data_IF_574847089626
#
_entry.id   IF_574847089626
#
_cell.length_a   1.000
_cell.length_b   1.000
_cell.length_c   1.000
_cell.angle_alpha   90.00
_cell.angle_beta   90.00
_cell.angle_gamma   90.00
#
_symmetry.space_group_name_H-M   'P 1'
#
loop_
_entity.id
_entity.type
_entity.pdbx_description
1 polymer ?
#
# COMPACT_ATOMS: atom_id res chain seq x y z
N UNK A 1 -10.83 20.39 12.93
CA UNK A 1 -10.55 20.39 11.49
C UNK A 1 -9.42 18.94 12.11
N UNK A 2 -9.76 17.33 11.56
CA UNK A 2 -8.26 16.88 11.55
C UNK A 2 -7.43 17.58 10.59
N UNK A 3 -6.39 17.37 11.19
CA UNK A 3 -4.83 17.74 10.04
C UNK A 3 -5.04 16.80 9.12
N UNK A 4 -4.83 17.50 7.77
CA UNK A 4 -4.57 16.25 6.36
C UNK A 4 -3.37 16.05 6.66
N UNK A 5 -2.89 14.35 6.42
CA UNK A 5 -1.53 14.04 6.22
C UNK A 5 -0.70 14.96 5.16
N UNK A 6 0.53 14.74 5.61
CA UNK A 6 1.82 15.22 4.72
C UNK A 6 1.75 14.29 4.10
N UNK A 7 0.99 13.76 3.24
CA UNK A 7 1.27 12.48 2.38
C UNK A 7 2.44 12.16 1.26
N UNK A 8 2.93 13.26 1.13
CA UNK A 8 4.38 12.78 0.38
C UNK A 8 5.44 12.68 1.38
N UNK A 9 5.27 12.95 2.60
CA UNK A 9 6.63 13.15 3.63
C UNK A 9 6.62 11.81 4.42
N UNK A 10 5.43 11.27 4.43
CA UNK A 10 4.77 10.03 4.58
C UNK A 10 5.33 8.79 3.71
N UNK A 11 4.92 9.14 2.06
CA UNK A 11 5.48 8.38 1.15
C UNK A 11 6.84 7.98 1.55
N UNK A 12 7.91 9.19 1.38
CA UNK A 12 9.39 9.06 1.27
C UNK A 12 9.39 8.64 2.66
N UNK A 13 9.63 8.85 3.47
CA UNK A 13 9.72 7.97 4.63
C UNK A 13 9.09 6.50 4.58
N UNK A 14 7.95 6.08 4.63
CA UNK A 14 7.43 4.76 4.10
C UNK A 14 7.86 4.12 3.53
N UNK A 15 8.62 4.82 2.51
CA UNK A 15 9.31 4.14 1.27
C UNK A 15 11.11 3.96 1.62
N UNK A 16 11.27 4.62 2.46
CA UNK A 16 13.18 4.28 2.72
C UNK A 16 13.23 3.56 3.73
N UNK A 17 12.15 3.75 4.77
CA UNK A 17 12.49 2.43 5.84
C UNK A 17 12.10 1.58 5.08
N UNK A 18 11.10 1.05 4.04
CA UNK A 18 11.09 -0.42 3.09
C UNK A 18 12.68 -0.55 2.69
N UNK A 19 12.94 0.37 2.08
CA UNK A 19 13.99 0.03 1.32
C UNK A 19 15.63 -0.51 2.15
N UNK A 20 15.70 0.44 3.31
CA UNK A 20 16.12 0.08 4.21
C UNK A 20 16.51 -1.27 4.35
N UNK A 21 15.35 -1.75 5.44
CA UNK A 21 15.05 -3.01 5.59
C UNK A 21 15.11 -4.29 5.11
N UNK A 22 14.99 -4.15 3.65
CA UNK A 22 15.36 -5.14 2.86
C UNK A 22 16.44 -5.01 2.40
N UNK A 23 17.33 -3.97 2.77
CA UNK A 23 18.74 -3.92 2.13
C UNK A 23 19.59 -4.44 3.53
N UNK A 24 18.86 -4.61 4.30
CA UNK A 24 19.63 -5.53 5.44
C UNK A 24 19.23 -6.65 6.16
N UNK A 25 18.07 -7.13 5.21
CA UNK A 25 17.21 -8.55 5.09
C UNK A 25 18.36 -9.86 4.11
N UNK A 26 17.96 -10.92 4.45
CA UNK A 26 18.53 -11.77 3.62
C UNK A 26 17.55 -12.07 2.14
N UNK A 27 17.76 -11.17 0.60
CA UNK A 27 16.90 -11.15 -0.40
C UNK A 27 15.99 -12.44 -0.86
N UNK A 28 16.69 -13.59 -0.15
CA UNK A 28 15.75 -15.14 -0.17
C UNK A 28 15.16 -15.47 0.43
N UNK A 29 14.77 -14.64 1.91
CA UNK A 29 13.63 -14.99 2.48
C UNK A 29 12.59 -14.68 2.43
N UNK A 30 11.60 -15.49 2.88
CA UNK A 30 9.90 -15.92 1.78
C UNK A 30 9.20 -14.39 3.03
N UNK A 31 7.95 -14.07 2.39
CA UNK A 31 7.30 -13.42 2.63
C UNK A 31 6.40 -13.35 3.61
N UNK A 32 6.14 -13.36 5.08
CA UNK A 32 5.16 -13.89 5.18
C UNK A 32 3.26 -14.19 4.73
N UNK A 33 3.41 -12.63 4.67
CA UNK A 33 2.20 -11.77 4.14
C UNK A 33 1.87 -12.28 2.23
N UNK A 34 3.25 -12.93 1.86
CA UNK A 34 2.71 -13.36 0.41
C UNK A 34 3.89 -14.80 0.26
N UNK A 35 2.98 -15.97 0.68
CA UNK A 35 4.17 -17.19 0.85
C UNK A 35 4.69 -17.71 -0.93
N UNK A 36 4.43 -17.13 -1.76
CA UNK A 36 5.00 -17.25 -3.34
C UNK A 36 6.11 -16.20 -3.28
N UNK A 37 6.19 -15.03 -2.53
CA UNK A 37 7.39 -14.55 -3.05
C UNK A 37 8.19 -13.94 -1.91
N UNK A 38 9.62 -13.94 -2.13
CA UNK A 38 10.47 -13.65 -1.43
C UNK A 38 10.90 -12.19 -1.27
N UNK A 39 12.14 -11.80 -0.07
CA UNK A 39 12.11 -10.53 -0.21
C UNK A 39 12.60 -9.19 -1.74
N UNK A 40 13.21 -10.09 -2.20
CA UNK A 40 13.89 -9.37 -3.61
C UNK A 40 12.52 -9.58 -4.61
N UNK A 41 11.07 -10.29 -4.27
CA UNK A 41 10.25 -9.89 -5.22
C UNK A 41 9.76 -9.29 -4.49
N UNK A 42 9.16 -9.05 -3.09
CA UNK A 42 8.58 -7.70 -2.49
C UNK A 42 9.42 -6.02 -3.05
N UNK A 43 10.62 -6.74 -2.71
CA UNK A 43 11.01 -4.97 -3.23
C UNK A 43 11.22 -5.08 -4.87
N UNK A 44 11.00 -6.00 -5.91
CA UNK A 44 11.13 -5.27 -6.97
C UNK A 44 9.36 -5.29 -7.11
N UNK A 45 8.38 -5.53 -6.88
CA UNK A 45 7.00 -5.51 -6.72
C UNK A 45 6.90 -3.82 -6.16
N UNK A 46 7.36 -3.42 -5.41
CA UNK A 46 7.19 -2.28 -4.56
C UNK A 46 7.96 -1.29 -5.98
N UNK A 47 9.27 -1.67 -6.39
CA UNK A 47 9.74 -0.78 -7.55
C UNK A 47 8.55 -1.08 -8.71
N UNK A 48 8.04 -1.63 -8.89
CA UNK A 48 7.22 -1.79 -10.16
C UNK A 48 6.18 -0.62 -9.64
N UNK A 49 5.37 -1.22 -9.02
CA UNK A 49 4.27 0.13 -8.35
C UNK A 49 4.77 1.35 -8.33
N UNK A 50 5.83 2.02 -7.68
CA UNK A 50 6.46 3.36 -7.85
C UNK A 50 6.37 3.94 -9.12
N UNK A 51 7.14 2.73 -9.99
CA UNK A 51 7.50 2.97 -11.32
C UNK A 51 6.56 3.48 -11.99
N UNK A 52 5.78 2.68 -11.84
CA UNK A 52 4.31 2.72 -12.53
C UNK A 52 3.30 4.36 -12.49
N UNK A 53 3.25 4.49 -10.87
CA UNK A 53 2.27 5.54 -11.00
C UNK A 53 3.50 7.02 -10.51
N UNK A 54 4.71 6.87 -10.88
CA UNK A 54 5.63 7.92 -11.43
C UNK A 54 5.58 8.14 -12.96
N UNK A 55 5.20 7.36 -13.47
CA UNK A 55 5.20 7.16 -15.17
C UNK A 55 3.53 8.31 -15.41
N UNK A 56 2.73 7.86 -14.87
CA UNK A 56 1.33 7.73 -14.78
C UNK A 56 1.53 10.13 -14.45
N UNK A 57 2.32 10.00 -13.25
CA UNK A 57 2.08 11.20 -13.07
C UNK A 57 2.97 12.20 -14.19
N UNK A 58 4.05 11.96 -13.93
CA UNK A 58 5.06 12.75 -14.83
C UNK A 58 4.54 12.91 -16.45
N UNK A 59 3.96 11.97 -17.32
CA UNK A 59 3.18 11.88 -17.94
C UNK A 59 1.44 12.13 -18.40
N UNK A 60 1.36 12.25 -17.34
CA UNK A 60 -0.35 12.63 -16.93
C UNK A 60 -1.33 11.80 -17.41
N UNK A 61 -0.89 10.51 -17.63
CA UNK A 61 -1.43 9.73 -18.42
C UNK A 61 -2.83 9.13 -18.17
N UNK A 62 -3.79 9.31 -18.93
CA UNK A 62 -5.39 9.25 -19.04
C UNK A 62 -5.65 7.26 -19.50
N UNK A 63 -4.74 6.84 -19.81
CA UNK A 63 -5.10 5.07 -19.75
C UNK A 63 -3.27 4.47 -19.42
N UNK A 64 -3.81 2.94 -18.71
CA UNK A 64 -2.41 3.16 -18.27
C UNK A 64 -1.83 1.92 -19.40
N UNK A 65 -2.05 1.69 -20.17
CA UNK A 65 -1.57 1.08 -21.51
C UNK A 65 0.03 1.47 -21.42
N UNK A 66 -0.14 2.72 -21.61
CA UNK A 66 1.94 3.44 -21.84
C UNK A 66 2.79 2.87 -20.96
N UNK A 67 2.22 2.39 -19.75
CA UNK A 67 3.32 2.26 -18.92
C UNK A 67 4.06 1.12 -18.29
N UNK A 68 3.48 0.09 -19.23
CA UNK A 68 4.17 -0.87 -19.90
C UNK A 68 5.09 -1.00 -20.86
N UNK A 69 5.39 -0.01 -21.84
CA UNK A 69 6.23 0.74 -22.35
C UNK A 69 7.71 0.78 -22.07
N UNK A 70 7.37 1.28 -20.80
CA UNK A 70 8.11 2.46 -19.92
C UNK A 70 9.01 2.01 -19.03
N UNK A 71 8.25 0.49 -18.53
CA UNK A 71 8.76 -0.11 -17.65
C UNK A 71 9.70 -0.89 -17.30
N UNK A 72 10.88 -0.72 -16.11
CA UNK A 72 12.52 -1.21 -16.47
C UNK A 72 12.00 -2.34 -16.21
N UNK A 73 13.66 -3.04 -17.57
CA UNK A 73 13.59 -5.13 -16.69
C UNK A 73 13.94 -4.98 -15.20
N UNK A 74 13.40 -5.95 -14.82
CA UNK A 74 14.26 -6.51 -13.12
C UNK A 74 15.67 -6.68 -13.32
N UNK A 75 16.48 -5.82 -12.48
CA UNK A 75 18.00 -6.53 -12.23
C UNK A 75 18.26 -7.38 -12.11
N UNK A 76 19.20 -8.46 -12.43
CA UNK A 76 19.63 -9.50 -12.42
C UNK A 76 20.55 -9.99 -10.62
N UNK A 77 21.04 -8.68 -9.92
CA UNK A 77 21.39 -8.90 -8.86
C UNK A 77 21.14 -7.71 -7.89
N UNK A 78 21.53 -7.84 -6.61
CA UNK A 78 20.23 -7.07 -5.31
C UNK A 78 21.17 -5.93 -5.16
N UNK A 79 22.01 -5.71 -5.32
CA UNK A 79 22.64 -4.42 -5.47
C UNK A 79 21.80 -2.89 -6.75
N UNK A 80 22.11 -3.68 -8.08
CA UNK A 80 21.25 -2.56 -8.96
C UNK A 80 19.78 -2.72 -9.04
N UNK A 81 19.08 -3.68 -8.32
CA UNK A 81 17.65 -3.72 -7.74
C UNK A 81 17.36 -2.67 -7.01
N UNK A 82 17.76 -2.64 -5.69
CA UNK A 82 18.16 -1.49 -4.26
C UNK A 82 18.26 -0.03 -5.40
N UNK A 83 19.16 -0.30 -5.98
CA UNK A 83 19.46 1.49 -7.11
C UNK A 83 18.46 2.07 -7.66
N UNK A 84 17.81 0.80 -8.02
CA UNK A 84 16.34 0.87 -9.14
C UNK A 84 15.22 1.28 -8.29
N UNK A 85 15.04 0.57 -7.11
CA UNK A 85 13.86 0.98 -6.01
C UNK A 85 14.37 2.75 -5.48
N UNK A 86 15.15 2.66 -5.33
CA UNK A 86 15.50 4.39 -4.62
C UNK A 86 15.31 5.23 -6.11
N UNK A 87 15.74 5.11 -7.03
CA UNK A 87 15.35 5.67 -8.75
C UNK A 87 14.01 5.68 -8.67
N UNK A 88 13.23 4.61 -8.37
CA UNK A 88 11.40 5.15 -8.95
C UNK A 88 11.19 5.63 -7.44
N UNK A 89 11.48 5.34 -5.94
CA UNK A 89 11.27 5.98 -5.30
C UNK A 89 11.13 7.55 -5.43
N UNK A 90 12.50 7.94 -5.61
CA UNK A 90 12.69 9.45 -5.97
C UNK A 90 12.12 10.06 -7.12
N UNK A 91 11.83 9.48 -8.41
CA UNK A 91 11.19 9.20 -9.50
C UNK A 91 9.30 9.95 -8.77
N UNK A 92 8.99 9.06 -8.15
CA UNK A 92 7.06 9.15 -7.41
C UNK A 92 7.32 10.43 -6.99
N UNK A 93 8.78 10.41 -5.70
CA UNK A 93 8.54 11.65 -4.66
C UNK A 93 8.43 13.35 -5.16
N UNK A 94 9.52 13.00 -6.38
CA UNK A 94 9.51 14.43 -7.35
C UNK A 94 8.41 14.32 -7.96
N UNK A 95 7.73 13.67 -8.93
CA UNK A 95 6.38 13.62 -9.96
C UNK A 95 5.25 14.04 -8.90
N UNK A 96 4.95 13.49 -7.86
CA UNK A 96 3.81 13.96 -7.15
C UNK A 96 4.27 15.58 -6.27
N UNK A 97 5.22 15.82 -5.82
CA UNK A 97 5.78 17.00 -5.61
C UNK A 97 5.31 18.04 -6.24
N UNK A 98 5.59 18.08 -7.88
CA UNK A 98 5.73 18.63 -8.88
C UNK A 98 4.29 18.91 -9.45
N UNK A 99 3.84 17.80 -9.32
CA UNK A 99 2.38 18.19 -9.63
C UNK A 99 0.79 18.47 -8.93
N UNK A 100 0.22 19.18 -9.32
CA UNK A 100 -0.93 19.73 -8.38
C UNK A 100 -2.25 18.54 -8.40
N UNK A 101 -2.56 18.58 -7.25
CA UNK A 101 -3.47 17.41 -6.72
C UNK A 101 -4.70 17.23 -7.74
N UNK A 102 -5.38 18.23 -8.32
CA UNK A 102 -6.24 18.14 -9.07
C UNK A 102 -5.92 17.97 -10.66
N UNK A 103 -5.01 17.28 -10.22
CA UNK A 103 -4.27 17.57 -12.08
C UNK A 103 -5.11 15.96 -12.89
N UNK A 104 -5.50 15.42 -13.69
CA UNK A 104 -6.38 14.48 -14.11
C UNK A 104 -5.45 13.48 -14.45
N UNK A 105 -5.38 12.16 -13.92
CA UNK A 105 -4.76 11.49 -14.54
C UNK A 105 -5.79 9.55 -14.44
N UNK A 106 -4.80 8.70 -14.91
CA UNK A 106 -5.71 7.35 -15.10
C UNK A 106 -5.51 6.86 -13.66
N UNK A 107 -6.80 6.24 -13.03
CA UNK A 107 -6.87 5.30 -11.62
C UNK A 107 -7.48 4.45 -12.07
N UNK A 108 -7.88 3.38 -11.62
CA UNK A 108 -8.76 2.47 -10.93
C UNK A 108 -10.13 3.21 -10.88
N UNK A 109 -9.89 3.73 -9.70
CA UNK A 109 -10.73 4.60 -9.00
C UNK A 109 -11.70 5.47 -9.63
N UNK A 110 -13.35 6.25 -8.87
CA UNK A 110 -13.30 7.06 -9.29
C UNK A 110 -13.01 8.53 -9.37
N UNK A 111 -12.38 8.70 -8.61
CA UNK A 111 -10.99 9.73 -8.43
C UNK A 111 -9.95 9.36 -9.15
N UNK A 112 -9.98 10.49 -10.36
CA UNK A 112 -9.03 10.51 -11.69
C UNK A 112 -8.18 11.59 -11.33
N UNK A 113 -7.05 12.26 -10.30
CA UNK A 113 -6.77 12.77 -9.92
C UNK A 113 -5.13 12.32 -9.22
N UNK A 114 -4.44 13.30 -9.62
CA UNK A 114 -2.66 12.69 -8.75
C UNK A 114 -3.24 12.75 -7.69
N UNK A 115 -3.74 13.72 -6.91
CA UNK A 115 -4.64 13.41 -5.20
C UNK A 115 -4.31 11.90 -4.80
N UNK A 116 -5.45 11.12 -5.62
CA UNK A 116 -5.80 10.13 -5.50
C UNK A 116 -4.26 9.16 -5.32
N UNK A 117 -3.44 9.53 -6.27
CA UNK A 117 -1.87 8.72 -6.30
C UNK A 117 -1.43 9.08 -4.84
N UNK A 118 -1.18 10.53 -4.23
CA UNK A 118 -0.60 11.09 -3.60
C UNK A 118 -1.03 10.06 -2.13
N UNK A 119 -2.59 10.10 -1.86
CA UNK A 119 -3.13 9.35 -0.32
C UNK A 119 -2.89 7.72 -0.78
N UNK A 120 -2.64 6.93 -1.63
CA UNK A 120 -2.37 5.67 -2.04
C UNK A 120 -0.65 5.81 -2.02
N UNK A 121 0.01 5.32 -0.72
CA UNK A 121 1.29 4.49 -0.91
C UNK A 121 1.74 3.66 -0.18
N UNK A 122 2.58 2.62 0.13
CA UNK A 122 3.73 2.27 0.91
C UNK A 122 3.66 1.75 2.15
N UNK A 123 2.70 2.13 3.09
CA UNK A 123 2.40 1.82 4.26
C UNK A 123 2.13 0.48 4.67
N UNK A 124 1.46 -0.15 3.93
CA UNK A 124 1.62 -1.80 4.29
C UNK A 124 2.35 -2.24 3.70
N UNK A 125 2.91 -2.08 2.40
CA UNK A 125 4.35 -2.76 2.49
C UNK A 125 5.70 -2.65 2.94
N UNK A 126 5.57 -1.30 3.80
CA UNK A 126 6.76 -1.76 4.59
C UNK A 126 6.34 -2.87 6.27
N UNK A 127 4.99 -2.54 6.53
CA UNK A 127 5.19 -4.01 7.10
C UNK A 127 5.59 -4.90 6.64
N UNK A 128 5.08 -5.56 5.62
CA UNK A 128 5.30 -6.63 4.74
C UNK A 128 7.03 -6.91 4.95
N UNK A 129 7.82 -5.70 4.37
CA UNK A 129 9.39 -6.02 4.41
C UNK A 129 9.82 -6.08 5.95
N UNK A 130 9.59 -5.16 7.10
CA UNK A 130 9.46 -5.69 8.69
C UNK A 130 8.84 -7.02 8.77
N UNK A 131 7.94 -7.43 9.11
CA UNK A 131 7.85 -8.95 9.10
C UNK A 131 8.83 -9.86 8.27
N UNK A 132 8.59 -9.60 7.20
CA UNK A 132 9.95 -10.28 6.58
C UNK A 132 11.79 -10.94 6.85
N UNK A 133 11.70 -9.21 7.65
CA UNK A 133 12.86 -9.08 8.29
C UNK A 133 12.97 -10.10 9.34
N UNK A 134 11.93 -10.20 9.95
CA UNK A 134 11.56 -10.81 11.64
C UNK A 134 11.67 -9.48 12.62
N UNK A 135 11.28 -8.39 12.27
CA UNK A 135 11.46 -6.52 12.70
C UNK A 135 10.22 -7.21 13.86
N UNK A 136 10.05 -6.31 14.86
CA UNK A 136 8.80 -5.69 14.90
C UNK A 136 8.73 -5.06 13.98
N UNK A 137 6.64 -4.66 14.23
CA UNK A 137 6.24 -3.77 13.31
C UNK A 137 6.26 -2.10 13.77
N UNK A 138 6.96 -1.34 13.11
CA UNK A 138 7.09 -0.04 13.76
C UNK A 138 5.74 0.94 13.59
N UNK A 139 5.13 1.72 14.58
CA UNK A 139 3.73 2.25 14.82
C UNK A 139 3.41 3.20 13.33
N UNK A 140 2.52 2.90 13.17
CA UNK A 140 1.88 3.48 11.84
C UNK A 140 0.94 4.87 12.27
N UNK A 141 1.11 5.44 11.74
CA UNK A 141 0.37 6.85 11.56
C UNK A 141 -1.55 6.51 11.54
N UNK A 142 -2.00 6.50 12.65
CA UNK A 142 -3.58 6.23 12.68
C UNK A 142 -4.09 6.59 11.42
N UNK A 143 -4.03 8.45 11.22
CA UNK A 143 -4.73 9.28 9.97
C UNK A 143 -4.12 8.20 8.54
N UNK A 144 -3.21 8.18 8.48
CA UNK A 144 -3.26 7.15 7.10
C UNK A 144 -3.88 5.79 7.25
N UNK A 145 -3.60 4.97 8.29
CA UNK A 145 -4.41 4.40 8.33
C UNK A 145 -5.84 4.40 8.37
N UNK A 146 -6.62 5.01 8.88
CA UNK A 146 -7.79 5.36 8.78
C UNK A 146 -7.81 5.71 7.60
N UNK A 147 -7.35 7.05 6.56
CA UNK A 147 -7.38 6.72 4.86
C UNK A 147 -7.27 5.32 4.45
N UNK A 148 -6.43 4.49 4.71
CA UNK A 148 -6.15 3.13 3.90
C UNK A 148 -7.47 2.00 4.41
N UNK A 149 -8.06 2.32 5.40
CA UNK A 149 -9.71 1.63 5.67
C UNK A 149 -10.74 2.12 5.00
N UNK A 150 -10.47 3.11 5.33
CA UNK A 150 -11.65 4.01 3.95
C UNK A 150 -11.60 3.92 2.59
N UNK A 151 -10.49 3.48 2.18
CA UNK A 151 -10.35 3.25 0.25
C UNK A 151 -11.26 2.54 -0.35
N UNK A 152 -11.88 2.65 -0.92
CA UNK A 152 -12.90 1.48 -2.04
C UNK A 152 -13.23 0.43 -2.39
N UNK A 153 -11.70 -0.47 -1.87
CA UNK A 153 -11.29 -1.86 -2.04
C UNK A 153 -12.55 -2.60 -1.07
N UNK A 154 -13.21 -2.06 -0.38
CA UNK A 154 -14.56 -2.55 0.35
C UNK A 154 -16.05 -1.30 -0.32
N UNK A 155 -16.21 -2.11 -1.59
CA UNK A 155 -17.70 -1.26 -2.07
C UNK A 155 -18.48 -1.21 -0.68
N UNK A 156 -18.62 0.01 -0.04
CA UNK A 156 -19.74 0.37 0.15
C UNK A 156 -21.55 0.41 0.07
N UNK A 157 -22.01 -0.43 -0.25
CA UNK A 157 -23.57 -1.08 -1.12
C UNK A 157 -24.01 -0.25 0.04
N UNK A 158 -24.56 1.02 0.29
CA UNK A 158 -25.16 2.06 0.51
C UNK A 158 -26.20 1.67 1.21
N UNK A 159 -26.48 0.57 2.10
CA UNK A 159 -27.85 0.23 2.82
C UNK A 159 -28.67 0.89 3.83
N UNK A 160 -29.89 1.01 3.83
CA UNK A 160 -30.76 1.12 5.11
C UNK A 160 -30.39 0.85 6.36
N UNK A 161 -30.03 0.65 7.52
CA UNK A 161 -30.57 0.03 8.59
C UNK A 161 -29.40 0.12 9.62
N UNK A 162 -29.44 -0.84 10.54
CA UNK A 162 -28.16 -0.78 11.30
C UNK A 162 -27.42 -1.85 10.70
N UNK A 163 -26.22 -2.38 10.88
CA UNK A 163 -25.03 -3.13 10.73
C UNK A 163 -25.49 -4.70 10.79
N UNK A 164 -25.17 -5.09 9.72
CA UNK A 164 -25.71 -6.65 10.72
C UNK A 164 -24.20 -7.06 11.27
N UNK A 165 -22.86 -6.85 11.19
CA UNK A 165 -21.70 -6.80 11.91
C UNK A 165 -20.82 -5.84 11.95
N UNK A 166 -20.41 -5.28 13.08
CA UNK A 166 -19.10 -4.42 13.16
C UNK A 166 -17.87 -4.72 13.72
N UNK A 167 -17.14 -4.42 13.54
CA UNK A 167 -15.64 -4.74 13.71
C UNK A 167 -14.84 -3.06 14.22
N UNK A 168 -14.28 -3.33 15.06
CA UNK A 168 -13.60 -1.85 15.42
C UNK A 168 -12.36 -2.17 16.20
N UNK A 169 -11.46 -1.11 15.77
CA UNK A 169 -10.17 -0.94 16.85
C UNK A 169 -9.16 0.22 16.56
N UNK A 170 -8.14 0.04 16.83
CA UNK A 170 -7.27 1.21 16.10
C UNK A 170 -7.09 1.02 15.26
N UNK A 171 -6.78 2.10 14.31
CA UNK A 171 -7.24 2.20 13.08
C UNK A 171 -5.99 1.12 12.20
N UNK A 172 -4.90 1.53 12.86
CA UNK A 172 -3.37 0.55 12.19
C UNK A 172 -3.90 -0.63 12.63
N UNK A 173 -4.75 -1.32 13.17
CA UNK A 173 -5.07 -2.82 13.48
C UNK A 173 -5.95 -3.23 12.84
N UNK A 174 -6.78 -2.46 12.32
CA UNK A 174 -7.81 -2.50 11.30
C UNK A 174 -6.92 -2.58 10.13
N UNK A 175 -6.52 -1.38 9.84
CA UNK A 175 -5.43 -1.69 8.46
C UNK A 175 -4.98 -2.88 8.22
N UNK A 176 -4.11 -3.48 9.07
CA UNK A 176 -3.25 -4.75 9.14
C UNK A 176 -4.00 -5.72 9.15
N UNK A 177 -5.16 -5.88 9.24
CA UNK A 177 -6.24 -7.00 9.80
C UNK A 177 -7.07 -7.13 8.59
N UNK A 178 -7.78 -5.52 7.36
CA UNK A 178 -7.96 -5.85 6.61
C UNK A 178 -7.09 -6.68 5.37
N UNK A 179 -5.85 -6.22 5.31
CA UNK A 179 -4.95 -6.51 4.66
C UNK A 179 -4.18 -7.93 4.44
N UNK A 180 -4.78 -8.94 5.84
CA UNK A 180 -4.45 -10.32 6.31
C UNK A 180 -2.81 -9.92 6.58
N UNK A 181 -2.61 -8.67 7.22
CA UNK A 181 -1.04 -8.67 8.16
C UNK A 181 -1.61 -8.92 9.33
N UNK A 182 -2.58 -9.10 10.26
CA UNK A 182 -3.15 -9.12 11.14
C UNK A 182 -3.61 -10.28 11.71
N UNK A 183 -4.24 -11.14 12.98
CA UNK A 183 -5.35 -11.98 12.92
C UNK A 183 -6.03 -11.31 13.41
N UNK A 184 -6.48 -10.35 13.53
CA UNK A 184 -7.69 -9.69 14.25
C UNK A 184 -7.51 -9.59 15.60
N UNK A 185 -6.88 -9.87 16.25
CA UNK A 185 -6.41 -10.29 18.21
C UNK A 185 -6.58 -8.95 18.64
N UNK A 186 -6.45 -7.97 18.35
CA UNK A 186 -6.73 -6.18 18.67
C UNK A 186 -8.06 -6.28 18.61
N UNK A 187 -9.01 -6.55 17.40
CA UNK A 187 -10.48 -5.69 17.20
C UNK A 187 -11.20 -6.74 18.44
N UNK A 188 -12.01 -5.39 18.24
CA UNK A 188 -13.70 -5.81 18.54
C UNK A 188 -14.56 -6.39 17.41
N UNK A 189 -15.36 -7.24 17.91
CA UNK A 189 -15.85 -7.85 16.42
C UNK A 189 -17.29 -7.95 17.40
N UNK A 190 -18.58 -7.57 16.62
CA UNK A 190 -20.53 -7.80 16.91
C UNK A 190 -20.55 -7.85 16.17
N UNK A 191 -21.98 -8.93 16.48
CA UNK A 191 -22.89 -8.92 15.57
C UNK A 191 -23.57 -10.30 15.01
N UNK A 192 -23.59 -10.43 13.58
CA UNK A 192 -23.97 -11.67 13.21
C UNK A 192 -22.91 -12.61 12.81
N UNK A 193 -22.11 -13.94 13.68
CA UNK A 193 -21.01 -14.50 13.17
C UNK A 193 -20.90 -14.87 11.94
N UNK A 194 -22.11 -15.42 10.84
CA UNK A 194 -21.92 -15.43 9.69
C UNK A 194 -21.21 -14.15 8.69
N UNK A 195 -21.81 -13.61 9.25
CA UNK A 195 -21.58 -12.18 8.50
C UNK A 195 -19.96 -11.60 8.69
N UNK A 196 -19.40 -11.77 9.92
CA UNK A 196 -17.95 -11.84 10.35
C UNK A 196 -17.12 -12.72 9.50
N UNK A 197 -17.33 -13.96 9.52
CA UNK A 197 -16.57 -14.98 8.90
C UNK A 197 -16.44 -14.91 6.91
N UNK A 198 -17.80 -14.39 6.47
CA UNK A 198 -17.63 -14.02 5.32
C UNK A 198 -16.99 -12.39 4.93
N UNK A 199 -16.59 -11.13 5.82
CA UNK A 199 -15.94 -10.35 6.00
C UNK A 199 -14.80 -10.81 6.09
N UNK A 200 -14.66 -11.54 6.52
CA UNK A 200 -13.08 -12.21 7.02
C UNK A 200 -12.15 -13.13 5.74
N UNK A 201 -13.29 -14.09 5.05
CA UNK A 201 -13.04 -14.59 4.23
C UNK A 201 -12.97 -13.34 2.72
N UNK A 202 -13.90 -12.68 2.61
CA UNK A 202 -13.69 -11.20 1.74
C UNK A 202 -12.45 -10.77 1.41
N UNK A 203 -11.67 -10.65 2.64
CA UNK A 203 -10.57 -10.04 3.25
C UNK A 203 -9.20 -10.82 3.03
N UNK A 204 -9.12 -11.94 2.80
CA UNK A 204 -8.34 -13.11 3.07
C UNK A 204 -7.70 -13.12 2.16
N UNK A 205 -8.05 -12.95 0.77
CA UNK A 205 -6.85 -13.01 -0.19
C UNK A 205 -5.68 -11.95 -0.69
N UNK A 206 -6.01 -10.89 0.25
CA UNK A 206 -5.24 -9.71 0.63
C UNK A 206 -4.82 -9.04 -1.18
N UNK A 207 -5.12 -8.17 -1.37
CA UNK A 207 -4.73 -7.48 -2.47
C UNK A 207 -3.57 -7.77 -2.61
N UNK A 208 -2.95 -7.71 -3.52
CA UNK A 208 -1.19 -7.90 -3.79
C UNK A 208 -0.70 -6.70 -4.99
#
# INVERSE_FOLDING_TARGET
MPVRPDYLEHLDRESRRFGAVLADADPALAVPTCPDWNAADLLWHLTEVQWFWATIAVERLTEPEPTERTKPARPGNRAALLALFETARRRLADALRETPDETRVWTWAADKTVGFIRRRQALIHRVDAELTAGNAVTPMDPALSADGVDEPMLDVVATSGDADAVVRGPAADLDRWMWFRADGSGLQMSGDPAVLDRLAETVAPGVQ
#
